data_IF_428760704991
#
_entry.id   IF_428760704991
#
_cell.length_a   1.000
_cell.length_b   1.000
_cell.length_c   1.000
_cell.angle_alpha   90.00
_cell.angle_beta   90.00
_cell.angle_gamma   90.00
#
_symmetry.space_group_name_H-M   'P 1'
#
loop_
_entity.id
_entity.type
_entity.pdbx_description
1 polymer ?
#
# COMPACT_ATOMS: atom_id res chain seq x y z
N UNK A 1 23.52 4.90 8.26
CA UNK A 1 24.45 4.83 7.13
C UNK A 1 25.36 3.27 8.30
N UNK A 2 25.85 2.39 7.64
CA UNK A 2 26.90 1.66 8.65
C UNK A 2 26.43 0.57 9.34
N UNK A 3 24.81 0.45 9.40
CA UNK A 3 24.33 -0.64 9.63
C UNK A 3 24.49 -2.25 8.83
N UNK A 4 25.14 -3.20 9.53
CA UNK A 4 25.57 -4.26 8.85
C UNK A 4 24.30 -5.68 8.81
N UNK A 5 23.91 -6.06 8.59
CA UNK A 5 22.84 -7.24 8.85
C UNK A 5 23.59 -8.29 9.92
N UNK A 6 23.03 -9.01 10.20
CA UNK A 6 23.33 -10.69 10.69
C UNK A 6 23.69 -11.28 9.46
N UNK A 7 24.66 -12.23 9.29
CA UNK A 7 24.57 -13.15 8.50
C UNK A 7 23.44 -13.93 8.21
N UNK A 8 23.25 -14.02 6.39
CA UNK A 8 21.96 -14.53 6.18
C UNK A 8 22.76 -15.67 5.03
N UNK A 9 22.38 -16.67 5.62
CA UNK A 9 22.52 -18.58 4.71
C UNK A 9 22.12 -18.00 3.34
N UNK A 10 22.56 -18.03 2.37
CA UNK A 10 22.22 -18.32 1.43
C UNK A 10 22.86 -19.42 0.69
N UNK A 11 22.46 -20.32 -0.60
CA UNK A 11 23.16 -21.03 -1.35
C UNK A 11 24.22 -21.26 -1.37
N UNK A 12 25.48 -22.39 -0.95
CA UNK A 12 26.64 -22.06 -1.05
C UNK A 12 27.34 -20.81 -0.89
N UNK A 13 26.50 -20.12 -0.24
CA UNK A 13 27.24 -18.94 0.62
C UNK A 13 26.73 -18.01 1.94
N UNK A 14 27.37 -16.89 2.42
CA UNK A 14 26.70 -16.71 3.42
C UNK A 14 26.71 -15.15 2.95
N UNK A 15 25.73 -14.31 3.28
CA UNK A 15 25.51 -13.05 2.70
C UNK A 15 25.67 -12.04 4.21
N UNK A 16 26.28 -10.76 3.75
CA UNK A 16 26.12 -9.34 4.58
C UNK A 16 25.86 -8.12 4.01
N UNK A 17 24.73 -7.50 4.26
CA UNK A 17 24.46 -6.39 3.80
C UNK A 17 25.02 -5.61 4.74
N UNK A 18 25.40 -4.31 3.85
CA UNK A 18 25.43 -2.96 4.95
C UNK A 18 24.65 -1.90 4.23
N UNK A 19 24.38 -1.48 4.58
CA UNK A 19 23.77 -0.11 4.49
C UNK A 19 24.80 1.34 4.11
N UNK A 20 24.94 1.67 3.31
CA UNK A 20 25.76 2.82 2.76
C UNK A 20 25.51 3.85 2.88
N UNK A 21 24.08 4.30 2.61
CA UNK A 21 23.56 5.57 1.95
C UNK A 21 21.73 5.89 1.96
N UNK A 22 21.21 6.23 2.34
CA UNK A 22 19.93 6.34 1.98
C UNK A 22 20.11 7.95 1.53
N UNK A 23 19.26 8.17 0.14
CA UNK A 23 18.62 8.74 -0.54
C UNK A 23 17.43 9.20 -0.35
N UNK A 24 17.06 10.28 0.81
CA UNK A 24 15.67 10.34 0.48
C UNK A 24 15.07 11.37 -1.00
N UNK A 25 14.34 10.43 -1.69
CA UNK A 25 14.23 11.38 -2.83
C UNK A 25 12.61 12.14 -2.60
N UNK A 26 12.47 13.53 -2.59
CA UNK A 26 11.49 14.10 -2.99
C UNK A 26 10.45 13.63 -3.82
N UNK A 27 10.19 12.35 -4.15
CA UNK A 27 9.28 12.01 -4.98
C UNK A 27 7.96 12.69 -4.50
N UNK A 28 7.30 13.55 -5.05
CA UNK A 28 6.12 13.71 -4.58
C UNK A 28 4.83 12.76 -4.06
N UNK A 29 4.34 12.88 -3.20
CA UNK A 29 3.38 12.05 -2.33
C UNK A 29 2.05 11.34 -3.21
N UNK A 30 2.40 10.12 -3.80
CA UNK A 30 1.39 9.83 -4.85
C UNK A 30 0.01 10.26 -4.39
N UNK A 31 -0.20 11.48 -5.37
CA UNK A 31 -1.81 11.65 -5.50
C UNK A 31 -3.06 10.44 -6.10
N UNK A 32 -3.77 10.55 -5.21
CA UNK A 32 -5.15 9.15 -5.71
C UNK A 32 -6.18 10.26 -6.17
N UNK A 33 -6.79 9.84 -7.53
CA UNK A 33 -8.13 10.27 -7.91
C UNK A 33 -9.49 9.75 -7.11
N UNK A 34 -9.14 8.41 -6.48
CA UNK A 34 -10.35 7.79 -5.33
C UNK A 34 -9.69 7.28 -4.45
N UNK A 35 -10.43 7.06 -3.49
CA UNK A 35 -9.91 6.15 -2.36
C UNK A 35 -11.82 5.21 -2.23
N UNK A 36 -11.19 3.62 -2.13
CA UNK A 36 -12.20 2.60 -1.78
C UNK A 36 -12.08 2.36 -0.85
N UNK A 37 -13.39 2.40 0.37
CA UNK A 37 -13.19 1.96 1.45
C UNK A 37 -14.45 1.50 1.56
N UNK A 38 -14.19 -0.05 3.04
CA UNK A 38 -15.19 -0.13 3.86
C UNK A 38 -15.60 0.15 5.06
N UNK A 39 -16.44 0.71 5.41
CA UNK A 39 -16.75 0.52 7.00
C UNK A 39 -17.91 -0.56 7.76
N UNK A 40 -17.12 -1.41 8.12
CA UNK A 40 -18.67 -2.39 9.22
C UNK A 40 -18.54 -1.79 10.87
N UNK A 41 -19.80 -1.72 10.83
CA UNK A 41 -20.13 -1.23 12.31
C UNK A 41 -20.70 -2.44 13.14
N UNK A 42 -19.49 -2.68 14.40
CA UNK A 42 -19.98 -3.43 15.56
C UNK A 42 -20.32 -2.59 16.70
N UNK A 43 -21.43 -3.33 17.28
CA UNK A 43 -21.93 -2.80 18.53
C UNK A 43 -21.55 -2.93 19.48
N UNK A 44 -21.53 -1.85 20.56
CA UNK A 44 -20.48 -2.16 22.04
C UNK A 44 -19.12 -1.64 21.97
N UNK A 45 -18.94 -0.84 20.66
CA UNK A 45 -17.70 0.04 20.59
C UNK A 45 -16.43 -0.59 21.24
N UNK A 46 -15.55 -0.45 22.14
CA UNK A 46 -14.31 -0.46 22.06
C UNK A 46 -14.58 -1.53 23.28
N UNK A 47 -15.62 -2.20 23.89
CA UNK A 47 -16.06 -2.78 24.70
C UNK A 47 -14.79 -4.25 24.09
N UNK A 48 -14.69 -5.19 25.77
CA UNK A 48 -13.70 -6.42 25.15
C UNK A 48 -14.81 -7.40 24.48
N UNK A 49 -16.08 -7.08 24.08
CA UNK A 49 -16.72 -7.73 23.32
C UNK A 49 -17.02 -7.40 22.34
N UNK A 50 -17.07 -6.27 21.69
CA UNK A 50 -16.60 -5.38 19.97
C UNK A 50 -15.78 -5.54 19.64
N UNK A 51 -14.20 -5.74 20.37
CA UNK A 51 -13.00 -6.18 19.91
C UNK A 51 -12.77 -7.64 19.58
N UNK A 52 -13.56 -8.48 20.08
CA UNK A 52 -13.34 -9.55 20.11
C UNK A 52 -13.93 -10.01 19.17
N UNK A 53 -15.08 -9.27 18.57
CA UNK A 53 -15.78 -9.45 17.34
C UNK A 53 -15.25 -8.76 16.35
N UNK A 54 -14.52 -8.03 16.43
CA UNK A 54 -13.21 -7.49 15.23
C UNK A 54 -12.61 -8.27 15.03
N UNK A 55 -12.25 -8.96 15.66
CA UNK A 55 -11.10 -10.11 16.04
C UNK A 55 -11.75 -11.21 14.99
N UNK A 56 -12.98 -12.15 15.44
CA UNK A 56 -13.67 -12.71 14.57
C UNK A 56 -13.80 -12.35 12.96
N UNK A 57 -14.12 -11.18 12.82
CA UNK A 57 -14.02 -10.43 11.47
C UNK A 57 -12.72 -10.24 10.53
N UNK A 58 -11.86 -9.72 11.27
CA UNK A 58 -10.79 -9.79 11.37
C UNK A 58 -9.95 -11.27 10.19
N UNK A 59 -10.53 -12.31 11.50
CA UNK A 59 -9.81 -13.87 10.35
C UNK A 59 -10.62 -14.10 9.70
N UNK A 60 -11.73 -13.72 9.34
CA UNK A 60 -12.60 -14.11 8.15
C UNK A 60 -12.67 -13.76 7.25
N UNK A 61 -12.31 -12.40 6.72
CA UNK A 61 -12.17 -11.37 5.90
C UNK A 61 -10.51 -11.45 5.31
N UNK A 62 -10.75 -11.26 3.40
CA UNK A 62 -9.16 -10.70 3.21
C UNK A 62 -9.40 -9.71 2.07
N UNK A 63 -10.65 -9.81 1.82
CA UNK A 63 -10.95 -8.87 0.76
C UNK A 63 -12.31 -7.93 1.29
N UNK A 64 -12.46 -6.47 0.84
CA UNK A 64 -13.64 -6.20 1.09
C UNK A 64 -14.99 -6.36 0.50
N UNK A 65 -14.97 -7.43 0.00
CA UNK A 65 -15.46 -8.27 -0.55
C UNK A 65 -16.06 -9.50 0.31
N UNK A 66 -15.62 -9.72 1.28
CA UNK A 66 -15.83 -10.54 1.78
C UNK A 66 -16.55 -10.02 3.23
N UNK A 67 -17.10 -8.99 3.43
CA UNK A 67 -17.35 -8.19 4.66
C UNK A 67 -19.06 -8.28 4.47
N UNK A 68 -19.57 -8.57 3.05
CA UNK A 68 -20.67 -8.56 2.22
C UNK A 68 -21.29 -9.77 3.11
N UNK A 69 -20.29 -11.03 3.14
CA UNK A 69 -20.56 -11.99 3.98
C UNK A 69 -20.62 -11.91 5.33
N UNK A 70 -20.14 -11.21 6.05
CA UNK A 70 -20.17 -11.32 7.23
C UNK A 70 -21.74 -10.50 7.32
N UNK A 71 -22.06 -9.83 6.96
CA UNK A 71 -23.06 -8.64 6.69
C UNK A 71 -24.19 -9.41 6.38
N UNK A 72 -24.25 -10.58 5.78
CA UNK A 72 -25.55 -10.67 5.43
C UNK A 72 -26.54 -11.26 6.75
N UNK A 73 -27.47 -10.87 6.11
CA UNK A 73 -28.74 -10.94 7.39
C UNK A 73 -28.74 -9.93 8.38
N UNK A 74 -27.62 -9.49 8.47
CA UNK A 74 -27.66 -8.01 9.26
C UNK A 74 -28.64 -6.74 8.51
N UNK A 75 -28.75 -5.33 9.05
CA UNK A 75 -29.35 -4.33 8.65
C UNK A 75 -28.26 -3.99 7.75
N UNK A 76 -28.74 -2.93 6.36
CA UNK A 76 -27.94 -2.68 5.58
C UNK A 76 -27.14 -1.81 5.98
N UNK A 77 -27.87 -0.72 6.99
CA UNK A 77 -26.56 0.03 7.99
C UNK A 77 -25.51 -0.24 8.71
N UNK A 78 -25.07 -1.86 9.01
CA UNK A 78 -23.94 -2.53 9.38
C UNK A 78 -23.08 -2.51 8.81
N UNK A 79 -22.73 -2.12 7.29
CA UNK A 79 -21.70 -1.62 6.28
C UNK A 79 -22.21 -0.80 5.12
N UNK A 80 -21.10 0.13 5.32
CA UNK A 80 -21.05 1.02 4.18
C UNK A 80 -19.40 1.00 3.21
N UNK A 81 -19.88 0.56 2.16
CA UNK A 81 -18.64 0.99 0.77
C UNK A 81 -18.57 1.85 0.19
N UNK A 82 -17.91 2.72 -0.25
CA UNK A 82 -17.51 4.12 -0.20
C UNK A 82 -16.25 3.56 -1.40
N UNK A 83 -16.72 4.34 -2.39
CA UNK A 83 -15.87 5.23 -3.31
C UNK A 83 -15.32 6.29 -3.44
N UNK A 84 -15.05 7.16 -3.07
CA UNK A 84 -14.42 8.56 -2.49
C UNK A 84 -13.53 9.26 -3.00
N UNK A 85 -13.04 10.83 -3.76
CA UNK A 85 -11.66 11.51 -3.72
C UNK A 85 -11.54 12.28 -1.81
N UNK A 86 -10.62 11.64 -2.32
CA UNK A 86 -9.66 11.91 -0.67
C UNK A 86 -10.34 12.97 -0.16
N UNK A 87 -10.79 14.70 -0.77
CA UNK A 87 -11.17 15.67 -0.46
C UNK A 87 -12.46 15.53 0.41
N UNK A 88 -13.04 14.60 -0.45
CA UNK A 88 -14.32 14.34 0.37
C UNK A 88 -14.80 13.09 1.54
N UNK A 89 -13.50 12.70 1.90
CA UNK A 89 -13.76 11.39 3.14
C UNK A 89 -13.85 11.96 4.29
N UNK A 90 -14.91 12.11 5.48
CA UNK A 90 -14.36 12.47 6.51
C UNK A 90 -12.82 12.47 7.28
N UNK A 91 -12.63 13.52 7.87
CA UNK A 91 -11.04 13.75 8.30
C UNK A 91 -10.65 12.78 9.05
N UNK A 92 -11.40 12.25 10.00
CA UNK A 92 -11.65 10.88 10.91
C UNK A 92 -11.12 9.71 10.28
N UNK A 93 -11.64 9.19 9.14
CA UNK A 93 -11.52 7.93 8.18
C UNK A 93 -10.11 8.26 7.24
N UNK A 94 -10.21 9.73 6.89
CA UNK A 94 -9.17 9.59 6.00
C UNK A 94 -7.67 9.51 6.79
N UNK A 95 -7.46 10.10 8.03
CA UNK A 95 -6.54 9.67 8.85
C UNK A 95 -6.09 8.08 9.25
N UNK A 96 -7.28 7.84 9.58
CA UNK A 96 -6.88 6.33 9.79
C UNK A 96 -6.68 5.57 8.40
N UNK A 97 -7.71 5.54 7.57
CA UNK A 97 -6.73 5.08 6.23
C UNK A 97 -5.55 5.42 5.47
N UNK A 98 -5.02 6.57 5.92
CA UNK A 98 -3.59 7.22 5.15
C UNK A 98 -2.43 6.08 6.48
N UNK A 99 -2.85 5.27 7.11
CA UNK A 99 -1.67 3.95 8.06
C UNK A 99 -2.46 3.08 7.32
N UNK A 100 -2.83 2.60 6.75
CA UNK A 100 -3.78 1.17 6.33
C UNK A 100 -2.71 0.88 4.45
N UNK A 101 -2.21 -0.15 4.38
CA UNK A 101 -2.28 -0.62 3.12
C UNK A 101 -3.58 -1.53 2.11
N UNK A 102 -3.71 -1.53 1.00
CA UNK A 102 -4.80 -2.21 0.37
C UNK A 102 -5.11 -3.70 1.33
N UNK A 103 -6.07 -3.70 1.85
CA UNK A 103 -6.54 -5.26 2.37
C UNK A 103 -6.13 -5.21 3.86
N UNK A 104 -5.83 -3.68 3.97
CA UNK A 104 -5.45 -3.75 5.87
C UNK A 104 -6.66 -3.05 6.60
N UNK A 105 -6.92 -3.47 7.95
CA UNK A 105 -7.72 -3.07 8.68
C UNK A 105 -7.71 -2.13 10.39
N UNK A 106 -8.12 -0.96 10.17
CA UNK A 106 -8.15 -0.43 10.99
C UNK A 106 -9.32 -0.36 12.48
N UNK A 107 -9.38 -0.91 13.65
CA UNK A 107 -10.25 -0.80 14.73
C UNK A 107 -10.10 0.73 15.51
N UNK A 108 -9.64 1.72 15.31
CA UNK A 108 -9.21 2.75 15.56
C UNK A 108 -10.75 3.75 15.95
N UNK A 109 -11.38 3.89 15.35
CA UNK A 109 -12.55 4.36 14.77
C UNK A 109 -13.72 4.35 15.96
N UNK A 110 -14.47 4.67 16.32
CA UNK A 110 -15.87 4.56 16.81
C UNK A 110 -17.10 5.52 16.77
N UNK A 111 -18.77 5.27 16.43
CA UNK A 111 -19.53 5.98 16.04
C UNK A 111 -20.60 6.04 17.26
N UNK A 112 -21.44 6.89 17.11
CA UNK A 112 -22.84 6.71 17.83
C UNK A 112 -21.97 6.97 19.07
N UNK A 113 -21.75 8.13 19.53
CA UNK A 113 -20.83 8.19 21.14
C UNK A 113 -19.76 7.35 21.88
N UNK A 114 -19.28 6.24 20.88
CA UNK A 114 -18.91 5.40 21.11
C UNK A 114 -19.31 3.81 21.36
N UNK A 115 -20.46 4.58 21.05
CA UNK A 115 -21.46 2.57 21.35
C UNK A 115 -21.25 1.59 19.94
N UNK A 116 -20.79 1.99 18.79
CA UNK A 116 -20.31 0.93 17.69
C UNK A 116 -19.06 1.57 17.51
N UNK A 117 -17.75 0.43 17.10
CA UNK A 117 -16.88 -0.01 16.85
C UNK A 117 -16.91 -0.13 15.17
N UNK A 118 -15.74 1.04 14.55
CA UNK A 118 -15.72 1.05 13.34
C UNK A 118 -14.25 -0.07 12.80
N UNK A 119 -15.07 -1.11 12.14
CA UNK A 119 -14.33 -1.84 11.47
C UNK A 119 -13.79 -1.75 9.98
N UNK A 120 -12.78 -0.41 10.08
CA UNK A 120 -12.30 1.00 8.86
C UNK A 120 -11.47 -0.70 7.88
N UNK A 121 -11.98 -1.25 6.66
CA UNK A 121 -11.05 -1.64 5.35
C UNK A 121 -10.41 -0.83 4.61
N UNK A 122 -9.39 -0.84 3.92
CA UNK A 122 -9.25 -0.11 2.86
C UNK A 122 -9.32 -1.07 1.71
N UNK A 123 -9.71 -0.66 0.88
CA UNK A 123 -10.51 -1.57 -0.75
C UNK A 123 -8.97 -1.64 -1.23
N UNK A 124 -8.88 -0.36 -2.13
CA UNK A 124 -8.10 0.15 -3.21
C UNK A 124 -7.82 1.84 -2.82
N UNK A 125 -7.01 2.29 -3.45
CA UNK A 125 -6.53 3.43 -4.16
C UNK A 125 -6.46 3.66 -5.82
N UNK A 126 -7.24 4.12 -6.53
CA UNK A 126 -6.79 4.80 -7.69
C UNK A 126 -5.84 6.04 -7.97
N UNK A 127 -4.84 5.77 -8.29
CA UNK A 127 -4.22 6.99 -8.53
C UNK A 127 -3.92 7.81 -9.63
N UNK A 128 -4.48 9.43 -9.29
CA UNK A 128 -4.28 10.29 -10.18
C UNK A 128 -3.42 10.20 -11.56
N UNK A 129 -4.10 9.73 -12.57
CA UNK A 129 -3.12 9.84 -13.93
C UNK A 129 -3.02 11.38 -13.90
N UNK A 130 -0.98 11.29 -14.00
CA UNK A 130 -1.30 12.84 -14.07
C UNK A 130 -1.54 13.24 -15.60
N UNK A 131 -1.81 14.31 -15.45
CA UNK A 131 -3.63 14.84 -16.12
C UNK A 131 -2.77 16.03 -16.70
N UNK A 132 -1.66 16.25 -16.12
CA UNK A 132 0.12 17.46 -16.76
C UNK A 132 0.85 16.44 -17.61
N UNK A 133 0.64 15.09 -17.54
CA UNK A 133 1.24 14.61 -18.45
C UNK A 133 1.15 14.30 -19.77
N UNK A 134 1.99 14.96 -20.58
CA UNK A 134 1.31 14.96 -22.37
C UNK A 134 1.78 13.96 -22.57
N UNK A 135 1.33 13.41 -23.74
CA UNK A 135 1.52 11.89 -24.26
C UNK A 135 2.97 12.17 -24.53
N UNK A 136 3.61 13.21 -25.10
CA UNK A 136 5.11 13.12 -25.69
C UNK A 136 5.66 13.38 -24.51
N UNK A 137 5.63 13.68 -22.81
CA UNK A 137 5.83 13.53 -21.48
C UNK A 137 6.50 11.89 -21.64
N UNK A 138 4.94 11.09 -21.82
CA UNK A 138 4.95 9.78 -21.28
C UNK A 138 5.80 8.68 -22.14
N UNK A 139 5.55 9.02 -23.76
CA UNK A 139 7.05 8.89 -24.58
C UNK A 139 8.05 8.70 -24.35
N UNK A 140 8.44 10.45 -23.81
CA UNK A 140 9.80 10.39 -23.43
C UNK A 140 10.73 9.45 -22.76
N UNK A 141 9.54 9.60 -21.69
CA UNK A 141 10.17 8.43 -20.77
C UNK A 141 10.16 7.03 -21.18
N UNK A 142 9.18 6.48 -21.70
CA UNK A 142 9.16 5.38 -22.27
C UNK A 142 10.53 5.22 -23.06
N UNK A 143 10.76 5.71 -24.37
CA UNK A 143 12.24 5.80 -24.84
C UNK A 143 13.21 6.09 -23.95
N UNK A 144 13.23 7.12 -22.79
CA UNK A 144 14.84 7.16 -22.30
C UNK A 144 14.53 5.95 -21.36
N UNK A 145 13.66 4.83 -20.91
CA UNK A 145 14.17 3.32 -20.18
C UNK A 145 14.59 2.58 -21.08
N UNK A 146 14.33 2.79 -22.41
CA UNK A 146 14.77 1.63 -23.72
C UNK A 146 15.50 1.80 -23.75
N UNK A 147 16.35 2.95 -24.21
CA UNK A 147 17.43 3.79 -24.54
C UNK A 147 18.29 2.89 -23.48
N UNK A 148 18.15 3.31 -22.03
CA UNK A 148 19.01 2.99 -21.16
C UNK A 148 19.15 1.43 -20.93
N UNK A 149 18.06 0.41 -21.04
CA UNK A 149 17.74 -0.90 -21.10
C UNK A 149 19.48 -1.06 -22.31
N UNK A 150 19.02 -0.90 -23.51
CA UNK A 150 19.46 -1.20 -24.49
C UNK A 150 21.47 -0.68 -24.25
N UNK A 151 21.80 0.35 -23.97
CA UNK A 151 23.15 0.91 -23.26
C UNK A 151 23.50 -0.16 -21.97
N UNK A 152 22.47 -0.14 -21.33
CA UNK A 152 23.01 -1.31 -20.05
C UNK A 152 23.63 -2.58 -20.71
N UNK A 153 22.70 -3.15 -21.99
CA UNK A 153 23.06 -4.62 -22.52
C UNK A 153 24.44 -4.70 -23.17
N UNK A 154 24.39 -3.75 -23.99
CA UNK A 154 25.64 -3.18 -24.61
C UNK A 154 27.03 -2.58 -23.83
N UNK A 155 27.02 -2.59 -22.74
CA UNK A 155 27.98 -2.31 -21.91
C UNK A 155 28.32 -3.20 -21.74
N UNK A 156 27.61 -4.57 -21.36
CA UNK A 156 27.70 -5.55 -20.68
C UNK A 156 28.41 -6.68 -21.86
N UNK A 157 27.71 -6.64 -23.07
CA UNK A 157 28.35 -7.23 -23.82
C UNK A 157 29.99 -6.81 -24.19
N UNK A 158 30.17 -5.40 -23.93
CA UNK A 158 31.57 -4.85 -24.40
C UNK A 158 32.19 -5.24 -23.17
N UNK A 159 31.96 -5.34 -22.12
CA UNK A 159 32.61 -6.24 -21.00
C UNK A 159 32.91 -7.36 -21.12
N UNK A 160 32.34 -8.17 -21.50
CA UNK A 160 32.48 -9.66 -21.49
C UNK A 160 33.16 -9.98 -22.67
N UNK A 161 33.43 -9.01 -23.73
CA UNK A 161 34.35 -8.83 -24.76
C UNK A 161 35.67 -8.39 -24.66
N UNK A 162 35.76 -7.70 -23.76
CA UNK A 162 36.89 -6.72 -23.63
C UNK A 162 38.53 -7.46 -22.88
N UNK A 163 39.11 -7.72 -23.75
CA UNK A 163 40.70 -8.34 -23.10
C UNK A 163 41.51 -6.94 -22.61
N UNK A 164 41.08 -7.38 -20.71
CA UNK A 164 41.89 -6.22 -20.29
C UNK A 164 43.15 -6.82 -19.74
N UNK A 165 44.40 -6.41 -20.55
CA UNK A 165 45.91 -6.66 -20.12
C UNK A 165 46.37 -5.39 -19.07
N UNK A 166 46.56 -5.86 -17.68
CA UNK A 166 47.50 -4.90 -16.69
C UNK A 166 49.09 -5.23 -17.27
N UNK A 167 49.53 -3.87 -17.53
CA UNK A 167 50.91 -4.03 -17.13
C UNK A 167 51.58 -3.59 -15.72
#
# INVERSE_FOLDING_TARGET
>A
PGQVTAPLPIPNAVALFQMRDIQETNAPAPTYSAIEYAAYYIPGGRSQAGLAEAERVRARVDTCDDLYGVAKGKPVSVLDRETKKPGEIPQDIALELSKLDQGEVSTALTRANGQSLVFLMLCGRTASANESASRDDVINVLRQERLSGYADQLLEQLRANARIVRK
#
